data_IF_577483778244
#
_entry.id   IF_577483778244
#
_cell.length_a   1.000
_cell.length_b   1.000
_cell.length_c   1.000
_cell.angle_alpha   90.00
_cell.angle_beta   90.00
_cell.angle_gamma   90.00
#
_symmetry.space_group_name_H-M   'P 1'
#
loop_
_entity.id
_entity.type
_entity.pdbx_description
1 polymer ?
#
# COMPACT_ATOMS: atom_id res chain seq x y z
N UNK A 1 -13.98 1.96 -2.27
CA UNK A 1 -12.53 2.38 -1.78
C UNK A 1 -11.27 1.16 -1.42
N UNK A 2 -10.29 1.50 -2.13
CA UNK A 2 -9.16 0.53 -2.34
C UNK A 2 -8.29 0.62 -1.08
N UNK A 3 -7.92 1.64 -0.47
CA UNK A 3 -6.68 2.30 0.75
C UNK A 3 -7.65 2.11 2.14
N UNK A 4 -7.10 1.82 3.50
CA UNK A 4 -7.05 2.55 4.20
C UNK A 4 -5.82 3.28 4.71
N UNK A 5 -5.83 4.40 5.29
CA UNK A 5 -4.37 4.79 6.20
C UNK A 5 -4.73 5.00 7.22
N UNK A 6 -3.83 4.49 8.30
CA UNK A 6 -4.47 4.96 9.67
C UNK A 6 -2.59 5.27 10.51
N UNK A 7 -3.02 5.86 11.29
CA UNK A 7 -1.79 6.50 12.10
C UNK A 7 -1.14 5.54 13.19
N UNK A 8 -0.03 5.16 12.92
CA UNK A 8 0.02 4.34 14.57
C UNK A 8 1.20 4.88 15.22
N UNK A 9 1.28 5.16 16.64
CA UNK A 9 2.39 5.26 17.44
C UNK A 9 3.54 4.86 17.16
N UNK A 10 3.48 3.52 17.75
CA UNK A 10 4.75 2.25 17.39
C UNK A 10 4.53 1.18 16.60
N UNK A 11 5.40 1.12 15.86
CA UNK A 11 5.75 -0.18 15.02
C UNK A 11 6.55 -1.32 15.84
N UNK A 12 7.16 -1.04 17.12
CA UNK A 12 8.12 -1.72 17.31
C UNK A 12 9.88 -2.14 16.51
N UNK A 13 9.78 -0.95 15.39
CA UNK A 13 11.22 -1.88 14.31
C UNK A 13 11.87 -0.28 14.12
N UNK A 14 12.19 0.59 15.29
CA UNK A 14 12.88 1.70 15.36
C UNK A 14 13.98 1.37 14.79
N UNK A 15 14.93 0.43 14.82
CA UNK A 15 16.36 0.10 14.55
C UNK A 15 16.32 -0.02 12.77
N UNK A 16 14.72 -0.28 12.17
CA UNK A 16 14.58 -0.36 10.45
C UNK A 16 13.69 1.00 10.27
N UNK A 17 13.49 1.88 10.84
CA UNK A 17 12.52 3.03 10.56
C UNK A 17 13.43 4.11 9.85
N UNK A 18 12.94 4.64 8.72
CA UNK A 18 11.50 4.59 8.39
C UNK A 18 10.23 3.54 7.79
N UNK A 19 10.00 2.87 8.59
CA UNK A 19 8.92 1.55 8.34
C UNK A 19 6.99 1.69 8.33
N UNK A 20 6.40 1.17 7.38
CA UNK A 20 4.98 1.00 7.38
C UNK A 20 4.66 -0.47 6.96
N UNK A 21 3.23 -0.63 8.03
CA UNK A 21 2.56 -1.69 7.73
C UNK A 21 1.73 -1.56 6.53
N UNK A 22 1.47 -3.07 5.77
CA UNK A 22 0.56 -3.53 4.63
C UNK A 22 0.08 -4.13 4.75
N UNK A 23 -1.49 -4.63 4.88
CA UNK A 23 -1.46 -6.13 5.45
C UNK A 23 -0.95 -6.87 6.14
N UNK A 24 -0.69 -6.10 7.26
CA UNK A 24 0.02 -7.10 8.49
C UNK A 24 1.43 -7.34 7.96
N UNK A 25 2.15 -6.97 6.56
CA UNK A 25 3.52 -7.25 6.36
C UNK A 25 3.99 -5.64 6.65
N UNK A 26 5.66 -6.45 7.11
CA UNK A 26 6.46 -4.88 7.64
C UNK A 26 7.14 -4.85 6.53
N UNK A 27 6.96 -3.53 5.97
CA UNK A 27 8.15 -2.58 5.04
C UNK A 27 8.69 -1.62 5.75
N UNK A 28 10.41 -2.33 5.95
CA UNK A 28 11.87 -1.69 6.64
C UNK A 28 11.67 -0.84 5.59
N UNK A 29 13.18 0.03 6.01
CA UNK A 29 13.36 1.25 5.05
C UNK A 29 12.81 2.31 4.27
N UNK A 30 12.06 2.41 4.33
CA UNK A 30 10.57 3.24 3.36
C UNK A 30 11.27 4.66 3.03
N UNK A 31 11.51 4.71 1.87
CA UNK A 31 11.60 6.17 1.08
C UNK A 31 10.11 6.53 0.30
N UNK A 32 9.90 8.02 -0.04
CA UNK A 32 8.57 8.47 -0.55
C UNK A 32 8.61 8.04 -2.08
N UNK A 33 9.70 7.39 -2.52
CA UNK A 33 10.30 6.84 -3.66
C UNK A 33 9.16 5.49 -3.53
N UNK A 34 9.95 4.35 -2.74
CA UNK A 34 9.27 3.35 -2.66
C UNK A 34 8.07 2.94 -1.74
N UNK A 35 7.61 3.85 -0.95
CA UNK A 35 6.03 4.10 -1.45
C UNK A 35 5.67 4.15 -2.04
N UNK A 36 6.01 5.18 -3.37
CA UNK A 36 4.99 5.36 -4.37
C UNK A 36 4.84 3.84 -5.18
N UNK A 37 5.97 3.16 -5.24
CA UNK A 37 6.00 2.15 -5.73
C UNK A 37 5.28 0.88 -5.43
N UNK A 38 5.61 0.65 -3.94
CA UNK A 38 4.39 -0.20 -3.34
C UNK A 38 2.96 -0.01 -3.88
N UNK A 39 2.23 1.19 -3.46
CA UNK A 39 1.00 1.79 -3.72
C UNK A 39 0.78 1.31 -4.91
N UNK A 40 1.83 1.80 -6.26
CA UNK A 40 1.56 1.57 -7.63
C UNK A 40 1.68 -0.20 -8.03
N UNK A 41 1.88 -1.04 -6.95
CA UNK A 41 2.45 -2.31 -7.13
C UNK A 41 0.91 -3.02 -6.64
N UNK A 42 0.91 -2.69 -5.43
CA UNK A 42 -1.11 -2.99 -5.14
C UNK A 42 -2.33 -2.47 -5.88
N UNK A 43 -1.93 -1.35 -6.48
CA UNK A 43 -3.07 -0.84 -7.71
C UNK A 43 -3.17 -1.77 -8.59
N UNK A 44 -1.76 -2.20 -9.22
CA UNK A 44 -1.58 -3.07 -10.35
C UNK A 44 -2.05 -4.40 -10.19
N UNK A 45 -1.59 -4.75 -9.17
CA UNK A 45 -2.17 -6.08 -8.67
C UNK A 45 -3.63 -6.25 -8.24
N UNK A 46 -4.40 -5.31 -7.49
CA UNK A 46 -5.83 -4.96 -7.56
C UNK A 46 -6.43 -5.03 -8.46
N UNK A 47 -6.08 -4.11 -9.20
CA UNK A 47 -6.55 -3.86 -11.12
C UNK A 47 -6.55 -5.63 -12.31
N UNK A 48 -5.40 -6.22 -11.65
CA UNK A 48 -5.24 -7.59 -12.56
C UNK A 48 -6.57 -8.66 -12.03
N UNK A 49 -6.67 -8.57 -10.72
CA UNK A 49 -7.89 -9.53 -9.46
C UNK A 49 -8.85 -8.87 -10.00
N UNK A 50 -9.31 -7.44 -10.24
CA UNK A 50 -10.22 -7.03 -10.98
C UNK A 50 -11.13 -7.31 -12.71
N UNK A 51 -9.85 -7.07 -13.30
CA UNK A 51 -9.68 -7.16 -14.56
C UNK A 51 -10.13 -8.44 -14.91
N UNK A 52 -10.44 -9.41 -14.47
CA UNK A 52 -10.53 -10.82 -14.53
C UNK A 52 -12.02 -11.19 -13.92
N UNK A 53 -12.65 -10.44 -13.45
CA UNK A 53 -14.21 -10.31 -12.75
C UNK A 53 -15.00 -9.17 -13.20
N UNK A 54 -14.62 -7.95 -14.43
CA UNK A 54 -15.24 -7.10 -15.22
C UNK A 54 -14.77 -5.58 -15.11
N UNK A 55 -14.93 -5.01 -16.17
CA UNK A 55 -15.07 -3.74 -16.00
C UNK A 55 -15.88 -3.08 -15.17
N UNK A 56 -15.71 -1.21 -14.73
CA UNK A 56 -15.92 -0.60 -13.64
C UNK A 56 -15.28 -0.79 -12.78
N UNK A 57 -14.79 -0.06 -12.06
CA UNK A 57 -15.20 1.78 -12.07
C UNK A 57 -14.07 2.66 -11.94
N UNK A 58 -14.41 3.76 -12.97
CA UNK A 58 -13.80 5.26 -13.14
C UNK A 58 -14.27 6.16 -11.59
N UNK A 59 -13.55 6.20 -11.09
CA UNK A 59 -13.30 7.41 -10.16
C UNK A 59 -12.21 7.84 -9.59
N UNK A 60 -11.83 8.86 -10.74
CA UNK A 60 -10.92 9.89 -9.51
C UNK A 60 -11.71 11.07 -8.85
N UNK A 61 -10.95 11.33 -7.20
CA UNK A 61 -11.18 12.47 -7.12
C UNK A 61 -10.13 11.90 -5.60
#
# INVERSE_FOLDING_TARGET
MMFTVETVSCLGACGLAPVCTVNDEVYPNMTKAKVKLLVDDIKKDFKAKILTSKEDTSYED
#
